data_IF_102911891600
#
_entry.id   IF_102911891600
#
_cell.length_a   1.000
_cell.length_b   1.000
_cell.length_c   1.000
_cell.angle_alpha   90.00
_cell.angle_beta   90.00
_cell.angle_gamma   90.00
#
_symmetry.space_group_name_H-M   'P 1'
#
loop_
_entity.id
_entity.type
_entity.pdbx_description
1 polymer ?
#
# COMPACT_ATOMS: atom_id res chain seq x y z
N UNK A 1 9.24 10.54 -3.38
CA UNK A 1 10.20 9.48 -3.49
C UNK A 1 10.33 9.11 -5.13
N UNK A 2 11.30 8.41 -5.00
CA UNK A 2 12.92 7.92 -5.86
C UNK A 2 12.35 7.24 -7.05
N UNK A 3 12.82 7.72 -8.40
CA UNK A 3 12.33 6.56 -9.43
C UNK A 3 12.10 5.05 -9.54
N UNK A 4 13.30 4.27 -8.29
CA UNK A 4 13.60 3.39 -8.11
C UNK A 4 12.53 2.37 -7.52
N UNK A 5 12.34 3.31 -6.56
CA UNK A 5 11.07 2.93 -5.50
C UNK A 5 10.22 2.92 -5.97
N UNK A 6 10.11 4.33 -6.30
CA UNK A 6 8.35 3.95 -7.25
C UNK A 6 8.21 2.58 -8.15
N UNK A 7 8.90 2.12 -8.78
CA UNK A 7 9.19 1.00 -9.71
C UNK A 7 8.96 -0.01 -9.00
N UNK A 8 9.80 -0.23 -7.60
CA UNK A 8 9.50 -1.21 -6.75
C UNK A 8 8.32 -1.74 -6.03
N UNK A 9 7.55 -0.47 -5.50
CA UNK A 9 6.13 -0.47 -5.20
C UNK A 9 4.90 -0.79 -6.50
N UNK A 10 5.26 -0.40 -7.65
CA UNK A 10 4.62 -0.57 -8.85
C UNK A 10 4.50 -2.35 -9.31
N UNK A 11 5.72 -3.05 -8.81
CA UNK A 11 5.84 -4.40 -9.14
C UNK A 11 5.41 -4.60 -8.16
N UNK A 12 5.39 -4.76 -6.83
CA UNK A 12 4.78 -4.80 -5.64
C UNK A 12 3.04 -5.14 -5.65
N UNK A 13 2.66 -3.77 -6.18
CA UNK A 13 1.20 -3.85 -6.16
C UNK A 13 0.94 -4.35 -7.54
N UNK A 14 1.18 -4.85 -8.29
CA UNK A 14 0.46 -5.89 -9.89
C UNK A 14 0.29 -6.89 -9.06
N UNK A 15 1.19 -7.67 -8.08
CA UNK A 15 1.21 -9.23 -7.69
C UNK A 15 0.37 -9.38 -6.25
N UNK A 16 0.04 -8.08 -5.43
CA UNK A 16 -0.70 -7.68 -4.29
C UNK A 16 -2.06 -8.37 -3.59
N UNK A 17 -1.97 -9.21 -2.87
CA UNK A 17 -3.07 -8.98 -2.13
C UNK A 17 -3.61 -8.35 -1.74
N UNK A 18 -5.15 -8.35 -0.73
CA UNK A 18 -5.62 -6.75 0.02
C UNK A 18 -5.24 -6.45 1.02
N UNK A 19 -4.67 -7.39 2.13
CA UNK A 19 -3.51 -6.75 3.08
C UNK A 19 -2.67 -6.23 2.64
N UNK A 20 -2.06 -6.84 1.76
CA UNK A 20 -0.69 -6.70 1.05
C UNK A 20 -0.68 -5.39 0.40
N UNK A 21 -2.11 -5.27 -0.23
CA UNK A 21 -1.95 -3.82 -0.96
C UNK A 21 -1.95 -2.55 0.10
N UNK A 22 -2.76 -2.99 1.13
CA UNK A 22 -3.08 -2.01 2.14
C UNK A 22 -1.35 -1.84 3.06
N UNK A 23 -1.22 -2.71 3.26
CA UNK A 23 0.81 -2.56 3.70
C UNK A 23 1.74 -1.96 3.25
N UNK A 24 1.35 -2.01 1.58
CA UNK A 24 2.20 -1.26 0.57
C UNK A 24 1.74 0.29 0.41
N UNK A 25 0.90 0.54 0.26
CA UNK A 25 0.25 1.76 1.03
C UNK A 25 0.41 2.58 2.09
N UNK A 26 0.44 1.83 2.78
CA UNK A 26 1.45 2.74 4.52
C UNK A 26 3.02 2.81 4.06
N UNK A 27 3.77 1.22 3.33
CA UNK A 27 4.63 1.93 3.66
C UNK A 27 5.21 2.94 2.53
N UNK A 28 4.39 3.35 1.39
CA UNK A 28 4.55 4.33 0.28
C UNK A 28 4.62 5.58 1.15
N UNK A 29 3.27 5.69 2.49
CA UNK A 29 3.50 6.95 3.23
C UNK A 29 3.75 7.33 3.95
N UNK A 30 4.94 6.23 4.78
CA UNK A 30 5.87 6.84 5.33
C UNK A 30 7.25 6.55 4.47
N UNK A 31 7.34 6.40 3.27
CA UNK A 31 8.20 6.87 2.56
C UNK A 31 8.16 8.25 2.12
N UNK A 32 7.28 9.01 1.59
CA UNK A 32 7.00 9.89 1.49
C UNK A 32 7.51 10.83 2.59
N UNK A 33 6.97 10.78 4.05
CA UNK A 33 7.13 10.73 5.23
C UNK A 33 8.89 11.55 5.28
N UNK A 34 9.29 9.96 5.30
CA UNK A 34 10.71 10.20 5.66
C UNK A 34 11.66 11.18 4.22
N UNK A 35 11.31 11.52 3.12
CA UNK A 35 11.20 12.59 2.28
C UNK A 35 11.22 13.88 2.78
N UNK A 36 9.81 14.00 3.43
CA UNK A 36 9.54 15.23 3.97
C UNK A 36 10.63 15.54 5.29
N UNK A 37 11.21 15.01 5.93
CA UNK A 37 12.12 14.89 7.00
C UNK A 37 13.37 15.20 6.77
N UNK A 38 13.28 14.81 5.12
CA UNK A 38 15.26 14.88 4.92
C UNK A 38 14.83 16.35 3.82
N UNK A 39 13.88 16.85 3.17
CA UNK A 39 13.69 17.98 2.54
C UNK A 39 13.81 19.19 3.56
N UNK A 40 13.24 18.97 4.70
CA UNK A 40 12.74 20.39 5.50
C UNK A 40 13.39 20.99 5.65
N UNK A 41 15.09 21.10 5.84
CA UNK A 41 15.87 22.07 5.78
C UNK A 41 16.31 22.61 4.69
N UNK A 42 16.35 21.16 3.53
CA UNK A 42 17.14 21.64 2.19
C UNK A 42 16.43 22.21 1.37
N UNK A 43 15.05 22.06 0.81
CA UNK A 43 14.55 22.33 -0.04
C UNK A 43 12.83 22.41 0.21
N UNK A 44 12.26 23.84 0.60
CA UNK A 44 11.05 24.10 1.18
C UNK A 44 9.95 23.68 0.19
N UNK A 45 10.49 24.10 -1.07
CA UNK A 45 9.46 23.45 -2.38
C UNK A 45 9.26 21.81 -2.11
N UNK A 46 10.12 20.86 -2.12
CA UNK A 46 10.01 19.51 -2.19
C UNK A 46 9.58 18.79 -0.77
N UNK A 47 9.90 19.97 0.49
CA UNK A 47 8.85 19.03 1.54
C UNK A 47 7.13 19.50 1.11
N UNK A 48 6.88 20.62 1.31
CA UNK A 48 5.83 20.86 1.33
C UNK A 48 4.79 20.09 0.00
N UNK A 49 5.91 19.93 -1.17
CA UNK A 49 4.79 18.68 -2.00
C UNK A 49 5.22 17.52 -1.47
N UNK A 50 5.85 16.77 -0.77
CA UNK A 50 5.93 15.32 -0.16
C UNK A 50 4.96 15.16 0.65
N UNK A 51 5.06 16.62 1.89
CA UNK A 51 3.38 16.84 2.94
C UNK A 51 1.98 16.75 2.30
N UNK A 52 1.86 17.54 0.98
CA UNK A 52 1.30 17.41 0.38
C UNK A 52 0.75 15.90 0.00
N UNK A 53 1.46 15.14 -1.08
CA UNK A 53 1.67 13.85 -1.50
C UNK A 53 0.87 13.11 -0.13
N UNK A 54 1.38 13.03 0.87
CA UNK A 54 1.02 12.05 1.89
C UNK A 54 0.07 12.36 2.58
N UNK A 55 -0.75 13.53 2.45
CA UNK A 55 -2.11 13.96 3.03
C UNK A 55 -3.28 13.54 2.09
N UNK A 56 -2.75 13.35 0.57
CA UNK A 56 -3.65 12.93 -0.33
C UNK A 56 -3.77 11.28 -0.30
N UNK A 57 -2.46 10.60 -0.03
CA UNK A 57 -2.53 9.31 0.44
C UNK A 57 -3.25 8.88 1.89
N UNK A 58 -2.93 9.55 3.14
CA UNK A 58 -3.74 9.04 4.23
C UNK A 58 -4.97 9.51 4.02
N UNK A 59 -5.51 10.22 3.10
CA UNK A 59 -7.18 11.14 2.63
C UNK A 59 -7.71 9.50 1.84
N UNK A 60 -7.15 9.11 0.89
CA UNK A 60 -7.61 8.08 0.29
C UNK A 60 -7.82 6.68 1.05
N UNK A 61 -6.83 6.69 2.20
CA UNK A 61 -7.06 5.50 3.15
C UNK A 61 -8.51 5.75 4.27
N UNK A 62 -9.15 6.96 4.86
CA UNK A 62 -9.87 7.48 5.00
C UNK A 62 -11.36 7.29 4.01
N UNK A 63 -11.33 7.30 2.75
CA UNK A 63 -12.32 7.30 1.64
C UNK A 63 -12.36 5.86 1.65
N UNK A 64 -11.05 4.96 1.56
CA UNK A 64 -11.99 3.36 1.65
C UNK A 64 -12.18 2.98 3.00
N UNK A 65 -12.87 3.34 3.80
CA UNK A 65 -13.12 2.58 5.01
C UNK A 65 -14.51 2.60 5.11
N UNK A 66 -15.03 1.26 5.26
CA UNK A 66 -16.31 1.04 5.10
C UNK A 66 -16.89 0.97 6.70
N UNK A 67 -18.05 2.04 6.94
CA UNK A 67 -18.45 2.47 7.76
C UNK A 67 -20.07 1.40 8.26
N UNK A 68 -20.02 0.37 7.76
CA UNK A 68 -21.08 -0.56 8.45
C UNK A 68 -20.15 -1.54 9.61
N UNK A 69 -18.16 -1.33 9.80
CA UNK A 69 -17.50 -1.62 10.97
C UNK A 69 -17.71 -0.39 12.14
N UNK A 70 -17.47 -0.39 13.34
CA UNK A 70 -17.57 0.20 14.42
C UNK A 70 -16.08 0.94 14.62
N UNK A 71 -15.20 0.13 13.88
CA UNK A 71 -13.34 -0.20 13.97
C UNK A 71 -13.28 0.86 13.07
N UNK A 72 -13.93 1.38 11.84
CA UNK A 72 -13.53 2.47 11.01
C UNK A 72 -14.09 3.48 11.55
N UNK A 73 -14.74 4.08 12.73
CA UNK A 73 -14.82 5.45 13.21
C UNK A 73 -13.57 5.85 13.79
N UNK A 74 -12.73 4.79 14.66
CA UNK A 74 -11.82 4.64 15.20
C UNK A 74 -10.15 5.04 14.07
N UNK A 75 -10.48 4.31 13.20
CA UNK A 75 -9.65 4.38 11.94
C UNK A 75 -9.02 5.44 11.55
N UNK A 76 -10.72 6.04 11.26
CA UNK A 76 -10.93 7.66 10.45
C UNK A 76 -10.09 8.59 11.70
N UNK A 77 -10.54 8.47 12.83
CA UNK A 77 -9.88 9.69 13.98
C UNK A 77 -8.28 9.67 13.97
N UNK A 78 -7.75 8.08 13.57
CA UNK A 78 -6.60 8.28 13.84
C UNK A 78 -6.25 8.59 12.56
N UNK A 79 -6.28 8.74 11.38
CA UNK A 79 -6.28 9.44 10.22
C UNK A 79 -6.58 10.70 10.28
N UNK A 80 -7.33 11.58 10.64
CA UNK A 80 -7.69 12.73 11.26
C UNK A 80 -6.27 13.30 11.59
N UNK A 81 -5.99 12.72 12.88
CA UNK A 81 -4.83 13.17 13.99
C UNK A 81 -3.68 13.12 12.81
N UNK A 82 -3.37 11.93 12.20
CA UNK A 82 -2.50 12.28 11.21
C UNK A 82 -2.23 13.12 10.28
N UNK A 83 -3.18 13.91 9.58
CA UNK A 83 -3.64 14.82 8.67
C UNK A 83 -3.49 16.33 9.74
N UNK A 84 -3.85 16.13 10.77
CA UNK A 84 -3.34 17.50 11.70
C UNK A 84 -1.98 17.61 12.08
N UNK A 85 -1.51 16.52 12.60
CA UNK A 85 0.26 16.33 12.43
C UNK A 85 1.25 16.74 11.22
N UNK A 86 0.70 16.14 10.64
CA UNK A 86 0.85 16.86 8.98
C UNK A 86 0.97 18.29 8.36
N UNK A 87 -0.76 18.48 8.85
CA UNK A 87 -0.35 20.36 9.01
C UNK A 87 -0.26 21.03 9.70
N UNK A 88 0.09 20.56 11.13
CA UNK A 88 0.94 21.38 12.09
C UNK A 88 2.58 20.88 11.51
N UNK A 89 3.22 20.44 11.01
CA UNK A 89 4.39 20.19 10.61
C UNK A 89 4.43 20.92 9.33
N UNK A 90 3.16 21.00 8.37
CA UNK A 90 3.80 22.14 7.41
C UNK A 90 3.50 23.42 7.24
N UNK A 91 3.12 23.55 8.17
CA UNK A 91 2.80 24.91 8.68
C UNK A 91 3.56 26.21 9.40
N UNK A 92 4.18 25.11 10.15
CA UNK A 92 5.03 25.55 11.72
C UNK A 92 6.75 24.83 11.44
N UNK A 93 6.61 23.71 10.30
CA UNK A 93 8.06 23.61 10.16
C UNK A 93 8.17 22.71 11.50
N UNK A 94 7.65 22.26 12.30
CA UNK A 94 7.20 21.31 13.38
C UNK A 94 8.10 19.89 13.12
N UNK A 95 9.10 19.83 13.58
CA UNK A 95 9.64 18.58 13.31
C UNK A 95 8.85 17.41 14.02
N UNK A 96 8.41 17.74 15.71
CA UNK A 96 8.25 16.80 16.10
C UNK A 96 6.24 16.26 16.06
N UNK A 97 5.92 17.43 14.91
CA UNK A 97 4.90 16.56 14.45
C UNK A 97 5.17 15.82 13.55
N UNK A 98 5.92 16.02 12.63
CA UNK A 98 6.08 14.98 11.69
C UNK A 98 6.41 13.93 11.92
N UNK A 99 7.18 13.83 13.25
CA UNK A 99 7.54 12.49 14.13
C UNK A 99 6.92 11.56 14.29
N UNK A 100 5.15 12.57 14.89
CA UNK A 100 4.11 12.16 15.88
C UNK A 100 3.49 11.11 14.28
N UNK A 101 3.33 11.91 13.54
CA UNK A 101 2.36 11.27 12.11
C UNK A 101 3.04 10.20 11.84
N UNK A 102 4.87 9.98 11.74
CA UNK A 102 5.30 8.70 11.10
C UNK A 102 5.05 8.04 12.28
N UNK A 103 5.42 8.36 13.44
CA UNK A 103 4.75 6.87 14.39
C UNK A 103 3.56 6.30 14.43
N UNK A 104 2.50 7.17 14.35
CA UNK A 104 0.94 6.52 14.13
C UNK A 104 1.04 5.98 12.98
N UNK A 105 1.47 6.15 11.97
CA UNK A 105 1.43 5.24 10.34
C UNK A 105 2.28 4.12 10.36
N UNK A 106 3.63 4.06 11.54
CA UNK A 106 4.40 2.98 11.61
C UNK A 106 3.32 2.12 12.14
N UNK A 107 2.81 2.45 13.58
CA UNK A 107 2.09 1.59 14.75
C UNK A 107 0.64 0.99 13.71
N UNK A 108 0.15 1.51 12.67
CA UNK A 108 -0.86 0.89 11.91
C UNK A 108 0.01 0.15 11.19
N UNK A 109 1.12 0.72 10.28
CA UNK A 109 1.34 -0.39 9.34
C UNK A 109 1.98 -1.75 10.56
N UNK A 110 2.50 -2.24 11.50
CA UNK A 110 2.41 -2.67 12.14
C UNK A 110 1.03 -3.14 12.64
N UNK A 111 0.29 -2.57 13.41
CA UNK A 111 -1.09 -3.62 13.78
C UNK A 111 -1.74 -4.80 12.40
N UNK A 112 -1.31 -3.85 11.43
CA UNK A 112 -1.97 -4.75 10.37
C UNK A 112 -1.34 -5.85 9.76
N UNK A 113 0.00 -5.71 9.74
CA UNK A 113 1.00 -6.40 9.17
C UNK A 113 0.56 -7.64 10.14
N UNK A 114 0.42 -7.75 11.47
CA UNK A 114 -0.16 -8.66 12.60
C UNK A 114 -1.09 -9.38 12.07
N UNK A 115 -2.14 -8.67 11.59
CA UNK A 115 -3.25 -9.44 11.05
C UNK A 115 -3.03 -10.43 10.53
N UNK A 116 -3.36 -12.14 11.25
CA UNK A 116 -3.74 -13.18 10.64
C UNK A 116 -5.39 -13.13 9.93
N UNK A 117 -5.44 -12.48 8.39
CA UNK A 117 -5.98 -13.12 7.57
C UNK A 117 -6.46 -14.61 6.81
N UNK A 118 -7.93 -15.30 7.68
CA UNK A 118 -7.74 -16.82 6.93
C UNK A 118 -7.75 -16.15 5.75
N UNK A 119 -6.98 -18.01 5.21
CA UNK A 119 -6.50 -17.81 3.84
C UNK A 119 -7.07 -17.35 2.93
N UNK A 120 -7.22 -16.16 2.61
CA UNK A 120 -7.94 -15.43 0.99
C UNK A 120 -7.72 -16.14 0.09
N UNK A 121 -8.75 -16.57 -0.40
CA UNK A 121 -8.53 -17.51 -1.99
C UNK A 121 -8.39 -15.94 -2.63
N UNK A 122 -6.78 -16.29 -3.92
CA UNK A 122 -6.75 -15.10 -4.53
C UNK A 122 -7.52 -14.26 -5.09
N UNK A 123 -7.58 -12.73 -4.70
CA UNK A 123 -8.51 -12.08 -5.53
C UNK A 123 -8.31 -11.85 -6.75
N UNK A 124 -6.88 -12.05 -7.02
CA UNK A 124 -6.95 -11.75 -8.92
C UNK A 124 -7.56 -13.19 -9.36
N UNK A 125 -8.81 -13.40 -9.28
CA UNK A 125 -9.04 -14.64 -10.35
C UNK A 125 -9.02 -14.84 -11.78
N UNK A 126 -7.53 -13.54 -12.14
CA UNK A 126 -7.19 -13.72 -13.74
C UNK A 126 -6.12 -13.27 -13.54
N UNK A 127 -4.84 -13.68 -12.91
CA UNK A 127 -3.41 -13.67 -12.52
C UNK A 127 -2.85 -15.31 -13.67
N UNK A 128 -2.92 -15.18 -14.71
CA UNK A 128 -2.06 -16.26 -14.80
C UNK A 128 -1.40 -16.49 -14.11
N UNK A 129 -0.92 -17.98 -13.94
CA UNK A 129 0.17 -17.78 -12.91
C UNK A 129 1.19 -18.84 -14.11
N UNK A 130 1.87 -17.48 -14.34
CA UNK A 130 2.96 -18.38 -15.64
C UNK A 130 3.98 -18.98 -14.77
N UNK A 131 3.73 -20.19 -15.01
CA UNK A 131 5.12 -21.29 -13.77
C UNK A 131 6.60 -21.18 -14.98
N UNK A 132 6.87 -20.48 -14.40
CA UNK A 132 8.49 -19.85 -15.01
C UNK A 132 9.18 -21.06 -14.29
N UNK A 133 9.26 -22.33 -14.54
CA UNK A 133 10.08 -23.40 -13.80
C UNK A 133 9.82 -24.58 -14.51
N UNK A 134 9.37 -24.69 -15.57
CA UNK A 134 9.27 -26.14 -16.34
C UNK A 134 9.27 -26.34 -17.57
N UNK A 135 9.35 -25.20 -18.54
CA UNK A 135 9.19 -25.56 -19.79
C UNK A 135 10.01 -25.41 -21.01
N UNK A 136 11.33 -25.55 -20.07
CA UNK A 136 13.24 -26.11 -20.85
C UNK A 136 13.62 -27.40 -20.40
N UNK A 137 12.43 -28.73 -20.18
CA UNK A 137 13.01 -29.76 -20.10
C UNK A 137 13.38 -30.34 -21.71
N UNK A 138 14.89 -30.52 -21.33
CA UNK A 138 15.70 -30.81 -23.06
C UNK A 138 15.02 -32.29 -23.55
N UNK A 139 13.62 -32.97 -23.63
CA UNK A 139 13.10 -33.73 -24.35
C UNK A 139 11.77 -33.16 -24.65
N UNK A 140 11.18 -32.88 -25.90
CA UNK A 140 10.67 -32.19 -26.16
C UNK A 140 8.53 -32.89 -26.00
N UNK A 141 8.21 -33.59 -25.41
CA UNK A 141 7.10 -33.31 -25.23
C UNK A 141 6.28 -32.91 -24.81
N UNK A 142 5.63 -31.85 -25.97
CA UNK A 142 4.29 -30.87 -25.20
C UNK A 142 2.98 -31.93 -24.53
N UNK A 143 2.91 -31.36 -22.96
CA UNK A 143 2.09 -32.06 -22.58
C UNK A 143 0.77 -31.21 -22.50
N UNK A 144 0.38 -30.10 -23.39
CA UNK A 144 -0.66 -29.58 -22.97
C UNK A 144 -1.87 -30.70 -22.14
N UNK A 145 -1.85 -30.97 -20.65
CA UNK A 145 -2.66 -30.72 -20.05
C UNK A 145 -3.59 -30.04 -19.82
N UNK A 146 -4.51 -29.27 -20.91
CA UNK A 146 -5.70 -28.26 -20.53
C UNK A 146 -6.91 -28.97 -19.71
N UNK A 147 -6.95 -28.40 -18.56
CA UNK A 147 -8.09 -28.89 -17.58
C UNK A 147 -9.38 -28.01 -18.14
N UNK A 148 -9.98 -28.88 -19.24
CA UNK A 148 -11.41 -28.29 -19.76
C UNK A 148 -12.34 -28.51 -18.97
N UNK A 149 -12.23 -28.65 -17.86
CA UNK A 149 -13.57 -28.81 -16.83
C UNK A 149 -13.98 -27.45 -16.44
N UNK A 150 -14.96 -26.55 -17.39
CA UNK A 150 -15.81 -25.74 -17.49
C UNK A 150 -15.75 -24.95 -18.82
N UNK A 151 -16.43 -25.76 -19.65
CA UNK A 151 -16.89 -25.14 -20.85
C UNK A 151 -18.61 -25.68 -20.75
N UNK A 152 -19.68 -24.47 -20.20
CA UNK A 152 -20.68 -24.75 -20.46
C UNK A 152 -21.50 -23.26 -20.19
N UNK A 153 -22.38 -23.07 -21.11
CA UNK A 153 -23.32 -21.92 -21.11
C UNK A 153 -24.48 -23.02 -20.72
N UNK A 154 -24.83 -22.03 -19.65
CA UNK A 154 -26.95 -22.36 -19.23
C UNK A 154 -27.42 -21.53 -20.45
N UNK A 155 -28.26 -21.91 -21.39
CA UNK A 155 -29.32 -21.38 -22.17
C UNK A 155 -30.27 -22.28 -22.62
#
# INVERSE_FOLDING_TARGET
MDEVLKKEFQNRIVSAGRKELLLIHLEMILAEVKLAEQEMTENEERFRRSIGLTMEMVKKLAESLDFSYEISHVLLRAYQQVNADLIEARCKKDSAALTRARQMMEQLREAFAGLELPADTSVVQNGETIYAGLTYGRNNQLKESVDYQKRGFQA
#
